data_IF_639457217736
#
_entry.id   IF_639457217736
#
_cell.length_a   1.000
_cell.length_b   1.000
_cell.length_c   1.000
_cell.angle_alpha   90.00
_cell.angle_beta   90.00
_cell.angle_gamma   90.00
#
_symmetry.space_group_name_H-M   'P 1'
#
loop_
_entity.id
_entity.type
_entity.pdbx_description
1 polymer ?
#
# COMPACT_ATOMS: atom_id res chain seq x y z
N UNK A 1 6.49 -8.56 15.30
CA UNK A 1 6.20 -7.81 15.34
C UNK A 1 4.37 -7.21 15.31
N UNK A 2 3.91 -6.15 15.69
CA UNK A 2 2.51 -6.20 16.31
C UNK A 2 1.49 -5.72 15.40
N UNK A 3 0.76 -6.23 14.99
CA UNK A 3 -0.45 -6.31 14.00
C UNK A 3 -1.14 -4.81 14.48
N UNK A 4 -1.37 -4.21 13.47
CA UNK A 4 -1.76 -2.24 13.51
C UNK A 4 -3.11 -2.14 12.46
N UNK A 5 -3.90 -2.32 13.06
CA UNK A 5 -4.82 -0.97 12.00
C UNK A 5 -4.99 0.09 11.78
N UNK A 6 -5.01 0.20 10.88
CA UNK A 6 -5.17 2.06 10.67
C UNK A 6 -5.81 2.68 9.51
N UNK A 7 -6.50 3.81 9.69
CA UNK A 7 -6.93 4.47 8.51
C UNK A 7 -6.18 5.79 8.46
N UNK A 8 -6.92 6.93 7.74
CA UNK A 8 -6.06 7.93 7.39
C UNK A 8 -5.65 8.68 8.59
N UNK A 9 -6.42 8.94 9.86
CA UNK A 9 -6.80 9.80 10.87
C UNK A 9 -6.37 8.86 12.34
N UNK A 10 -6.24 7.67 11.98
CA UNK A 10 -6.18 6.83 13.48
C UNK A 10 -5.56 5.39 13.07
N UNK A 11 -5.01 5.15 14.29
CA UNK A 11 -3.83 3.66 13.93
C UNK A 11 -4.65 2.99 15.17
N UNK A 12 -4.76 1.60 15.65
CA UNK A 12 -4.72 0.70 16.85
C UNK A 12 -3.54 -0.15 16.57
N UNK A 13 -3.10 -0.53 17.82
CA UNK A 13 -2.44 -1.94 17.78
C UNK A 13 -3.11 -2.83 18.66
N UNK A 14 -3.05 -3.95 17.80
CA UNK A 14 -3.52 -5.46 18.42
C UNK A 14 -5.28 -5.13 17.96
N UNK A 15 -5.50 -4.95 16.82
CA UNK A 15 -7.58 -4.61 16.99
C UNK A 15 -7.88 -5.59 17.47
N UNK A 16 -9.15 -5.55 18.19
CA UNK A 16 -9.96 -6.62 18.32
C UNK A 16 -10.73 -6.87 17.01
N UNK A 17 -11.83 -7.83 16.79
CA UNK A 17 -12.75 -7.91 15.80
C UNK A 17 -13.56 -6.83 16.07
N UNK A 18 -14.51 -6.30 17.08
CA UNK A 18 -15.28 -5.28 17.06
C UNK A 18 -14.67 -4.06 16.77
N UNK A 19 -13.58 -3.85 17.36
CA UNK A 19 -12.88 -2.47 16.67
C UNK A 19 -12.90 -2.76 15.48
N UNK A 20 -12.35 -3.74 14.51
CA UNK A 20 -12.24 -4.07 13.11
C UNK A 20 -13.24 -3.68 12.33
N UNK A 21 -14.57 -4.40 13.18
CA UNK A 21 -15.87 -4.17 12.41
C UNK A 21 -16.43 -2.76 12.45
N UNK A 22 -16.02 -2.00 13.46
CA UNK A 22 -16.61 -0.20 13.69
C UNK A 22 -15.94 0.29 12.75
N UNK A 23 -14.38 0.23 12.62
CA UNK A 23 -13.46 0.70 11.89
C UNK A 23 -14.28 0.67 10.15
N UNK A 24 -14.24 -0.35 9.90
CA UNK A 24 -14.85 -0.68 8.25
C UNK A 24 -16.40 -0.30 8.28
N UNK A 25 -17.16 -0.43 9.40
CA UNK A 25 -18.36 0.20 9.31
C UNK A 25 -18.37 1.69 9.22
N UNK A 26 -17.41 2.33 9.80
CA UNK A 26 -17.46 3.98 9.69
C UNK A 26 -16.61 4.63 8.34
N UNK A 27 -16.18 3.21 7.11
CA UNK A 27 -15.69 3.65 6.05
C UNK A 27 -16.92 4.44 5.11
N UNK A 28 -16.73 5.20 5.12
CA UNK A 28 -17.79 6.83 4.09
C UNK A 28 -17.96 6.74 2.92
N UNK A 29 -16.29 6.17 2.25
CA UNK A 29 -15.58 6.64 0.78
C UNK A 29 -15.76 8.15 0.74
N UNK A 30 -15.96 9.05 1.30
CA UNK A 30 -15.47 10.28 1.12
C UNK A 30 -14.45 10.40 1.92
N UNK A 31 -14.38 10.85 2.93
CA UNK A 31 -13.36 10.86 4.18
C UNK A 31 -12.78 9.79 4.52
N UNK A 32 -12.91 8.88 4.84
CA UNK A 32 -12.39 7.48 5.06
C UNK A 32 -12.84 7.06 4.17
N UNK A 33 -11.63 6.40 3.29
CA UNK A 33 -11.90 5.94 1.77
C UNK A 33 -11.00 4.03 2.06
N UNK A 34 -10.55 4.40 3.47
CA UNK A 34 -9.31 2.84 3.20
C UNK A 34 -9.24 2.76 4.57
N UNK A 35 -9.23 1.13 4.88
CA UNK A 35 -8.21 0.74 6.45
C UNK A 35 -7.38 -0.48 5.85
N UNK A 36 -6.14 0.02 6.88
CA UNK A 36 -5.18 -1.05 6.24
C UNK A 36 -4.41 -1.33 7.59
N UNK A 37 -4.91 -3.06 7.62
CA UNK A 37 -4.44 -4.15 8.67
C UNK A 37 -2.93 -4.60 8.17
N UNK A 38 -2.19 -4.35 8.83
CA UNK A 38 -0.38 -4.41 8.85
C UNK A 38 -0.27 -5.26 10.03
N UNK A 39 0.87 -6.26 9.53
CA UNK A 39 1.49 -7.12 10.29
C UNK A 39 3.04 -6.57 10.28
N UNK A 40 3.32 -5.88 9.22
CA UNK A 40 4.54 -5.52 8.61
C UNK A 40 4.59 -4.42 8.02
N UNK A 41 5.33 -3.33 7.51
CA UNK A 41 5.48 -2.26 6.74
C UNK A 41 4.79 -2.47 5.11
N UNK A 42 5.18 -4.03 4.85
CA UNK A 42 5.80 -4.35 3.33
C UNK A 42 4.44 -5.44 3.08
N UNK A 43 3.84 -5.64 4.55
CA UNK A 43 3.05 -7.29 4.60
C UNK A 43 1.87 -6.68 5.32
N UNK A 44 0.41 -6.54 4.34
CA UNK A 44 -0.50 -5.93 4.50
C UNK A 44 -1.75 -6.33 4.22
N UNK A 45 -3.42 -6.18 4.58
CA UNK A 45 -4.69 -6.01 3.87
C UNK A 45 -5.06 -4.90 4.06
N UNK A 46 -5.74 -4.22 3.00
CA UNK A 46 -6.24 -3.26 2.79
C UNK A 46 -7.74 -3.18 2.05
N UNK A 47 -8.89 -2.59 2.73
CA UNK A 47 -10.19 -2.23 2.43
C UNK A 47 -10.20 -1.02 1.79
N UNK A 48 -10.11 -1.25 0.60
CA UNK A 48 -10.68 0.63 -0.07
C UNK A 48 -12.76 0.38 -0.68
N UNK A 49 -12.54 1.34 -0.24
CA UNK A 49 -14.46 1.76 -0.35
C UNK A 49 -15.07 2.41 0.44
N UNK A 50 -16.35 1.98 0.83
CA UNK A 50 -17.86 1.97 1.94
C UNK A 50 -18.50 1.10 2.20
N UNK A 51 -18.90 1.27 3.20
CA UNK A 51 -20.10 0.24 4.36
C UNK A 51 -21.46 0.33 3.24
N UNK A 52 -21.33 1.62 2.05
CA UNK A 52 -22.46 1.09 1.92
C UNK A 52 -22.55 0.80 0.15
N UNK A 53 -21.27 1.07 -0.65
CA UNK A 53 -21.20 0.98 -2.00
C UNK A 53 -20.26 -0.52 -1.94
N UNK A 54 -19.37 -1.27 -0.54
CA UNK A 54 -18.93 -2.27 -0.67
C UNK A 54 -17.77 -1.71 -0.98
N UNK A 55 -16.56 -3.01 -0.31
CA UNK A 55 -15.30 -2.96 -0.52
C UNK A 55 -14.54 -3.77 -1.41
N UNK A 56 -13.17 -3.25 -2.00
CA UNK A 56 -11.68 -3.84 -3.02
C UNK A 56 -11.00 -4.14 -1.76
N UNK A 57 -10.65 -5.46 -1.79
CA UNK A 57 -9.75 -5.70 -0.55
C UNK A 57 -8.31 -5.69 -1.67
N UNK A 58 -7.25 -5.37 -1.29
CA UNK A 58 -5.50 -5.12 -1.79
C UNK A 58 -4.92 -6.03 -0.44
N UNK A 59 -4.23 -7.11 -1.04
CA UNK A 59 -2.93 -7.78 0.06
C UNK A 59 -1.93 -7.93 -0.48
N UNK A 60 -1.13 -7.43 -0.02
CA UNK A 60 0.54 -7.21 -0.11
C UNK A 60 1.07 -7.93 0.62
N UNK A 61 2.19 -9.08 0.45
CA UNK A 61 2.91 -9.61 0.94
C UNK A 61 4.73 -9.64 1.33
N UNK A 62 4.84 -8.28 1.57
CA UNK A 62 6.95 -8.25 1.77
C UNK A 62 6.80 -7.59 0.66
N UNK A 63 6.26 -7.68 -0.58
CA UNK A 63 6.82 -6.88 -1.77
C UNK A 63 5.54 -6.38 -2.85
N UNK A 64 6.00 -5.43 -3.65
CA UNK A 64 5.36 -4.89 -4.58
C UNK A 64 5.00 -5.72 -5.76
N UNK A 65 5.46 -6.40 -6.07
CA UNK A 65 5.67 -7.34 -6.88
C UNK A 65 4.50 -8.86 -6.34
N UNK A 66 4.26 -8.83 -5.10
CA UNK A 66 3.43 -9.60 -4.57
C UNK A 66 2.11 -8.77 -4.05
N UNK A 67 1.35 -8.30 -4.54
CA UNK A 67 0.44 -7.35 -4.48
C UNK A 67 -1.11 -8.49 -5.13
N UNK A 68 -1.80 -8.59 -4.34
CA UNK A 68 -3.47 -9.27 -5.12
C UNK A 68 -4.34 -8.61 -4.65
N UNK A 69 -5.17 -8.17 -5.64
CA UNK A 69 -6.63 -7.72 -5.47
C UNK A 69 -7.75 -8.66 -5.58
N UNK A 70 -8.81 -8.46 -4.28
CA UNK A 70 -10.30 -9.24 -4.38
C UNK A 70 -10.80 -9.03 -5.80
N UNK A 71 -11.12 -10.66 -6.39
CA UNK A 71 -11.95 -10.35 -7.91
C UNK A 71 -13.24 -10.53 -7.37
N UNK A 72 -14.31 -9.45 -7.75
CA UNK A 72 -15.68 -9.80 -8.14
C UNK A 72 -15.83 -8.72 -7.31
N UNK A 73 -15.10 -7.71 -6.94
CA UNK A 73 -15.36 -6.39 -5.99
C UNK A 73 -16.65 -5.81 -6.84
N UNK A 74 -17.77 -5.10 -5.91
CA UNK A 74 -17.50 -4.66 -4.39
C UNK A 74 -17.76 -6.37 -3.93
N UNK A 75 -17.20 -6.21 -2.13
CA UNK A 75 -17.22 -7.43 -1.02
C UNK A 75 -18.28 -6.58 0.01
N UNK A 76 -18.83 -6.94 0.52
CA UNK A 76 -19.88 -6.51 1.01
C UNK A 76 -19.50 -6.40 2.87
N UNK A 77 -19.64 -5.33 3.53
CA UNK A 77 -19.05 -5.07 4.91
C UNK A 77 -18.65 -6.47 5.47
N UNK A 78 -19.79 -7.31 6.11
CA UNK A 78 -19.89 -8.71 6.75
C UNK A 78 -19.16 -9.51 6.23
N UNK A 79 -18.63 -9.46 5.42
CA UNK A 79 -17.62 -10.32 4.46
C UNK A 79 -15.94 -9.52 4.14
N UNK A 80 -15.92 -8.60 4.62
CA UNK A 80 -14.98 -7.55 4.52
C UNK A 80 -14.15 -8.11 6.47
N UNK A 81 -14.99 -7.81 6.70
CA UNK A 81 -15.06 -8.04 8.50
C UNK A 81 -14.33 -9.40 8.84
N UNK A 82 -15.17 -10.40 8.44
CA UNK A 82 -14.41 -11.33 8.41
C UNK A 82 -13.16 -12.08 8.20
N UNK A 83 -12.90 -11.28 6.70
CA UNK A 83 -11.59 -11.81 6.29
C UNK A 83 -10.68 -11.01 7.16
N UNK A 84 -10.44 -9.90 7.47
CA UNK A 84 -10.00 -8.85 8.34
C UNK A 84 -9.65 -9.63 9.81
N UNK A 85 -10.92 -10.34 10.32
CA UNK A 85 -10.56 -10.84 11.47
C UNK A 85 -10.29 -12.41 11.11
N UNK A 86 -10.14 -13.00 10.13
CA UNK A 86 -9.21 -14.31 10.01
C UNK A 86 -7.92 -13.75 9.62
N UNK A 87 -7.60 -12.62 9.04
CA UNK A 87 -6.03 -12.11 9.05
C UNK A 87 -5.44 -11.44 9.92
N UNK A 88 -6.36 -11.40 11.12
CA UNK A 88 -5.80 -10.39 12.34
C UNK A 88 -4.93 -11.57 13.17
N UNK A 89 -5.81 -12.80 12.89
CA UNK A 89 -5.52 -14.03 13.32
C UNK A 89 -4.23 -15.43 13.21
N UNK A 90 -4.05 -14.51 11.88
CA UNK A 90 -2.85 -15.15 11.15
C UNK A 90 -3.22 -16.65 10.73
N UNK A 91 -4.93 -16.69 10.58
CA UNK A 91 -5.08 -17.96 9.72
C UNK A 91 -5.11 -18.26 8.15
N UNK A 92 -4.70 -18.91 7.84
CA UNK A 92 -4.78 -18.70 6.12
C UNK A 92 -6.10 -19.31 5.41
N UNK A 93 -6.92 -18.95 6.38
CA UNK A 93 -8.31 -19.27 5.35
C UNK A 93 -8.86 -17.75 4.65
N UNK A 94 -8.79 -16.87 5.39
CA UNK A 94 -8.73 -15.61 4.49
C UNK A 94 -8.26 -15.49 2.88
N UNK A 95 -7.43 -16.41 3.11
CA UNK A 95 -7.06 -16.38 1.14
C UNK A 95 -7.56 -17.39 0.61
N UNK A 96 -8.43 -18.41 1.13
CA UNK A 96 -9.39 -18.67 0.36
C UNK A 96 -10.89 -18.73 0.31
N UNK A 97 -10.70 -17.30 1.40
CA UNK A 97 -12.44 -16.49 1.30
C UNK A 97 -12.99 -16.36 0.21
N UNK A 98 -12.19 -16.19 -0.52
CA UNK A 98 -12.53 -15.27 -1.98
C UNK A 98 -11.35 -15.41 -3.23
N UNK A 99 -11.25 -15.26 -4.53
CA UNK A 99 -10.47 -14.80 -5.40
C UNK A 99 -9.75 -14.11 -5.39
N UNK A 100 -8.18 -13.88 -5.63
CA UNK A 100 -7.24 -13.32 -5.98
C UNK A 100 -6.90 -12.65 -7.23
N UNK A 101 -6.75 -11.91 -8.05
CA UNK A 101 -5.87 -11.22 -9.10
C UNK A 101 -4.60 -10.50 -8.61
N UNK A 102 -3.58 -11.08 -9.08
CA UNK A 102 -2.09 -10.17 -9.20
C UNK A 102 -2.43 -8.35 -9.71
N UNK A 103 -2.26 -7.56 -8.64
CA UNK A 103 -2.20 -6.43 -8.94
C UNK A 103 -0.97 -5.63 -9.56
N UNK A 104 -0.95 -5.57 -10.64
CA UNK A 104 0.14 -4.61 -11.17
C UNK A 104 -0.25 -3.56 -10.98
N UNK A 105 1.40 -3.10 -10.11
CA UNK A 105 1.52 -1.59 -9.79
C UNK A 105 2.68 -1.91 -10.69
N UNK A 106 2.26 -0.80 -12.13
CA UNK A 106 3.40 -0.78 -12.83
C UNK A 106 3.78 0.69 -12.22
N UNK A 107 4.85 -0.02 -11.54
CA UNK A 107 5.89 1.35 -10.81
C UNK A 107 6.41 1.94 -12.17
N UNK A 108 6.44 3.14 -12.25
CA UNK A 108 6.47 4.11 -13.36
C UNK A 108 8.24 3.69 -13.30
N UNK A 109 9.10 3.35 -14.11
CA UNK A 109 10.21 3.24 -14.29
C UNK A 109 11.18 4.52 -13.93
N UNK A 110 11.36 5.19 -13.11
CA UNK A 110 11.93 6.67 -13.09
C UNK A 110 12.97 6.15 -14.26
N UNK A 111 12.93 7.48 -15.03
CA UNK A 111 13.77 7.85 -16.52
C UNK A 111 15.06 7.72 -15.63
N UNK A 112 15.96 6.89 -15.92
CA UNK A 112 17.86 7.48 -15.36
C UNK A 112 18.07 8.40 -15.38
N UNK A 113 17.75 9.19 -16.48
CA UNK A 113 17.91 10.64 -15.97
C UNK A 113 17.53 11.51 -15.22
N UNK A 114 16.52 11.11 -14.30
CA UNK A 114 16.26 11.82 -12.83
C UNK A 114 17.31 11.30 -11.63
N UNK A 115 18.64 10.57 -12.15
CA UNK A 115 19.56 10.41 -10.95
C UNK A 115 20.82 11.24 -10.79
N UNK A 116 20.94 11.32 -9.44
CA UNK A 116 21.56 12.43 -9.24
C UNK A 116 22.98 12.79 -9.58
N UNK A 117 23.11 11.07 -10.92
CA UNK A 117 24.31 11.30 -11.70
C UNK A 117 24.42 12.24 -12.86
N UNK A 118 23.53 12.60 -12.99
CA UNK A 118 23.46 13.58 -14.03
C UNK A 118 23.33 15.04 -14.11
N UNK A 119 23.10 15.28 -12.23
CA UNK A 119 23.75 16.62 -11.74
C UNK A 119 25.31 16.72 -11.81
N UNK A 120 25.43 15.44 -11.19
CA UNK A 120 27.07 15.36 -11.44
C UNK A 120 28.13 15.71 -12.75
N UNK A 121 27.52 14.77 -13.90
CA UNK A 121 27.85 14.97 -15.30
C UNK A 121 27.85 16.06 -15.83
N UNK A 122 27.11 17.03 -15.70
CA UNK A 122 26.65 18.33 -15.83
C UNK A 122 27.44 19.26 -15.24
N UNK A 123 27.94 19.09 -13.99
CA UNK A 123 28.54 19.55 -13.48
C UNK A 123 29.95 19.69 -13.25
N UNK A 124 30.45 18.21 -13.29
CA UNK A 124 31.91 18.20 -13.96
C UNK A 124 32.06 18.47 -15.16
N UNK A 125 31.76 18.94 -16.58
CA UNK A 125 31.60 19.39 -17.90
C UNK A 125 31.45 20.85 -17.81
N UNK A 126 31.16 21.49 -16.84
CA UNK A 126 31.39 22.73 -16.13
C UNK A 126 31.99 23.14 -15.60
N UNK A 127 33.25 22.41 -14.57
CA UNK A 127 34.07 22.30 -14.12
C UNK A 127 35.26 22.17 -15.21
N UNK A 128 34.98 21.22 -15.51
CA UNK A 128 36.36 21.10 -16.79
C UNK A 128 36.31 22.14 -18.08
N UNK A 129 34.94 22.99 -18.27
CA UNK A 129 34.90 24.32 -19.00
C UNK A 129 35.20 25.28 -18.55
N UNK A 130 34.88 25.51 -17.08
CA UNK A 130 35.99 26.15 -16.40
C UNK A 130 37.48 26.44 -16.12
N UNK A 131 37.96 25.07 -16.24
CA UNK A 131 39.54 25.21 -15.70
C UNK A 131 40.24 25.64 -17.55
N UNK A 132 39.08 24.65 -18.40
CA UNK A 132 39.92 24.98 -19.80
C UNK A 132 39.91 26.79 -20.03
N UNK A 133 38.99 27.25 -19.51
CA UNK A 133 38.04 28.83 -19.85
C UNK A 133 39.54 29.41 -18.97
N UNK A 134 40.01 29.28 -17.47
CA UNK A 134 40.39 29.77 -16.81
C UNK A 134 42.29 29.91 -17.36
N UNK A 135 42.69 28.71 -18.41
CA UNK A 135 43.81 29.05 -18.64
C UNK A 135 44.95 28.76 -17.67
N UNK A 136 45.26 27.01 -17.87
CA UNK A 136 46.40 26.18 -17.42
C UNK A 136 47.11 26.85 -18.16
N UNK A 137 47.53 27.85 -17.60
CA UNK A 137 49.63 28.57 -17.95
C UNK A 137 49.51 27.44 -16.59
#
# INVERSE_FOLDING_TARGET
MALTLSTIDRSYDAPDADTIAKVLGSLDGRRDVFATLAHAEETYLQATGSATAGFTLTNQQGSLTQRYRSVGAPVILERTVEIFAQYSQGDERWRQAMAWEPDQVDVPQVAWYESWLVYIIGFSLVIALFVWWRGWW
#
